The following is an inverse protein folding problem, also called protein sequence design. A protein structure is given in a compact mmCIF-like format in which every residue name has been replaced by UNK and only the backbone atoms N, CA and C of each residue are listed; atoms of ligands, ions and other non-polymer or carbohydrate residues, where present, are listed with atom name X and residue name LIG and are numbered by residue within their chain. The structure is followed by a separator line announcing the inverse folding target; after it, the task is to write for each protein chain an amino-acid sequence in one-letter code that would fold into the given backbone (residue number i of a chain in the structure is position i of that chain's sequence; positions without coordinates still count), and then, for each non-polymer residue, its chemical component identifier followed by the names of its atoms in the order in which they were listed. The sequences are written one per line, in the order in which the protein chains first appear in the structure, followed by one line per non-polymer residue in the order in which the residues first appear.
data_IF_846220379587
#
_entry.id   IF_846220379587
#
_cell.length_a   1.000
_cell.length_b   1.000
_cell.length_c   1.000
_cell.angle_alpha   90.00
_cell.angle_beta   90.00
_cell.angle_gamma   90.00
#
_symmetry.space_group_name_H-M   'P 1'
#
loop_
_entity.id
_entity.type
_entity.pdbx_description
1 polymer ?
#
# COMPACT_ATOMS: atom_id res chain seq x y z
N UNK A 1 -6.17 -3.79 15.73
CA UNK A 1 -6.70 -4.65 14.29
C UNK A 1 -6.03 -4.32 12.96
N UNK A 2 -6.71 -4.93 12.03
CA UNK A 2 -5.66 -4.69 10.65
C UNK A 2 -5.78 -4.42 9.30
N UNK A 3 -5.89 -3.60 8.82
CA UNK A 3 -5.88 -3.04 7.35
C UNK A 3 -5.00 -3.32 6.31
N UNK A 4 -5.26 -3.31 4.89
CA UNK A 4 -4.75 -4.22 4.11
C UNK A 4 -5.29 -3.32 2.71
N UNK A 5 -4.31 -2.71 1.82
CA UNK A 5 -4.92 -1.91 0.64
C UNK A 5 -3.53 -2.87 -0.57
N UNK A 6 -4.08 -2.97 -1.58
CA UNK A 6 -3.37 -3.26 -2.79
C UNK A 6 -3.86 -2.45 -4.10
N UNK A 7 -3.04 -2.48 -5.12
CA UNK A 7 -3.07 -1.84 -6.17
C UNK A 7 -2.23 -2.91 -7.26
N UNK A 8 -3.16 -2.74 -8.73
CA UNK A 8 -2.65 -3.42 -9.71
C UNK A 8 -2.89 -2.68 -10.79
N UNK A 9 -1.43 -2.13 -11.30
CA UNK A 9 -1.84 -1.25 -12.71
C UNK A 9 -0.63 -1.07 -13.12
N UNK A 10 -0.62 -0.05 -14.29
CA UNK A 10 1.22 0.88 -14.70
C UNK A 10 1.25 1.72 -14.22
N UNK A 11 0.78 2.86 -13.32
CA UNK A 11 0.65 3.82 -12.68
C UNK A 11 1.59 3.24 -11.24
N UNK A 12 2.68 4.16 -10.79
CA UNK A 12 3.37 4.06 -9.51
C UNK A 12 2.13 3.41 -8.31
N UNK A 13 2.80 2.32 -7.91
CA UNK A 13 1.90 2.14 -6.64
C UNK A 13 2.15 2.92 -5.16
N UNK A 14 3.09 3.03 -5.40
CA UNK A 14 3.27 3.47 -3.76
C UNK A 14 2.77 5.17 -3.28
N UNK A 15 2.13 5.97 -4.14
CA UNK A 15 1.69 6.57 -4.10
C UNK A 15 0.25 6.74 -3.86
N UNK A 16 -0.41 5.35 -4.30
CA UNK A 16 -1.53 4.53 -4.31
C UNK A 16 -1.96 3.82 -3.11
N UNK A 17 -1.16 3.22 -2.71
CA UNK A 17 -0.87 2.58 -1.68
C UNK A 17 -0.96 3.23 -0.06
N UNK A 18 -0.19 4.14 -0.49
CA UNK A 18 -0.15 5.33 0.47
C UNK A 18 -1.36 5.87 1.02
N UNK A 19 -2.08 6.56 0.09
CA UNK A 19 -3.27 7.15 0.23
C UNK A 19 -4.20 6.32 0.37
N UNK A 20 -4.54 4.79 0.46
CA UNK A 20 -5.13 3.86 0.91
C UNK A 20 -5.03 3.06 2.05
N UNK A 21 -3.63 3.45 2.63
CA UNK A 21 -3.51 3.50 3.95
C UNK A 21 -3.61 3.86 4.95
N UNK A 22 -3.21 5.77 4.44
CA UNK A 22 -3.80 6.81 5.17
C UNK A 22 -5.67 6.21 5.83
N UNK A 23 -6.30 6.06 5.02
CA UNK A 23 -7.68 6.20 4.89
C UNK A 23 -7.99 5.09 5.74
N UNK A 24 -7.26 3.79 6.07
CA UNK A 24 -7.00 2.92 6.84
C UNK A 24 -6.55 2.82 8.26
N UNK A 25 -5.84 3.93 8.81
CA UNK A 25 -5.41 4.20 9.47
C UNK A 25 -6.87 4.17 11.14
N UNK A 26 -7.85 4.58 11.16
CA UNK A 26 -8.82 4.17 11.84
C UNK A 26 -8.72 2.69 12.36
N UNK A 27 -8.49 1.83 11.49
CA UNK A 27 -8.48 0.43 11.80
C UNK A 27 -6.42 0.17 12.91
N UNK A 28 -5.65 0.52 12.29
CA UNK A 28 -4.47 0.85 12.84
C UNK A 28 -3.79 1.68 12.56
N UNK A 29 -2.85 2.36 13.56
CA UNK A 29 -2.01 3.43 13.30
C UNK A 29 -0.61 3.10 13.70
N UNK A 30 -0.34 2.39 14.84
CA UNK A 30 0.85 1.63 15.08
C UNK A 30 1.73 1.56 14.52
N UNK A 31 1.91 1.00 12.68
CA UNK A 31 2.90 0.84 11.75
C UNK A 31 2.05 0.13 10.67
N UNK A 32 2.52 0.31 9.69
CA UNK A 32 2.43 0.17 8.35
C UNK A 32 3.60 -0.25 7.72
N UNK A 33 3.44 -1.38 6.54
CA UNK A 33 4.50 -2.03 5.93
C UNK A 33 4.01 -1.72 4.10
N UNK A 34 4.40 -1.69 3.44
CA UNK A 34 4.62 -1.93 1.94
C UNK A 34 5.54 -2.50 1.17
N UNK A 35 5.16 -3.26 -0.09
CA UNK A 35 6.01 -3.72 -0.94
C UNK A 35 5.65 -3.74 -2.11
N UNK A 36 6.15 -3.42 -3.09
CA UNK A 36 6.03 -2.82 -4.66
C UNK A 36 6.79 -3.81 -5.49
N UNK A 37 6.12 -4.04 -6.73
CA UNK A 37 6.96 -5.06 -7.66
C UNK A 37 7.02 -4.04 -8.62
N UNK A 38 8.28 -3.75 -8.95
CA UNK A 38 8.33 -3.52 -10.66
C UNK A 38 8.85 -4.14 -11.49
N UNK A 39 8.49 -4.50 -12.51
CA UNK A 39 8.34 -5.49 -13.51
C UNK A 39 9.81 -5.70 -14.00
N UNK A 40 10.76 -5.19 -13.08
CA UNK A 40 11.83 -5.49 -13.57
C UNK A 40 12.12 -6.31 -12.13
N UNK A 41 13.09 -7.79 -12.64
CA UNK A 41 13.70 -8.44 -12.10
C UNK A 41 12.91 -9.46 -10.64
N UNK A 42 12.72 -10.76 -11.21
CA UNK A 42 12.99 -11.73 -10.12
C UNK A 42 14.28 -12.70 -10.15
#
# INVERSE_FOLDING_TARGET
MCGIVGYLGSRDATPIILNGLKRLEYRGYDSAGIAVINGEQI
#
